data_IF_655547607185
#
_entry.id   IF_655547607185
#
_cell.length_a   1.000
_cell.length_b   1.000
_cell.length_c   1.000
_cell.angle_alpha   90.00
_cell.angle_beta   90.00
_cell.angle_gamma   90.00
#
_symmetry.space_group_name_H-M   'P 1'
#
loop_
_entity.id
_entity.type
_entity.pdbx_description
1 polymer ?
#
# COMPACT_ATOMS: atom_id res chain seq x y z
N UNK A 1 -0.20 -11.83 -3.34
CA UNK A 1 0.91 -10.90 -2.87
C UNK A 1 2.33 -10.93 -3.27
N UNK A 2 3.03 -12.02 -3.07
CA UNK A 2 4.31 -11.99 -3.55
C UNK A 2 4.65 -11.52 -4.57
N UNK A 3 4.73 -11.75 -5.67
CA UNK A 3 4.78 -11.00 -7.12
C UNK A 3 4.36 -9.76 -7.35
N UNK A 4 4.00 -9.29 -6.43
CA UNK A 4 3.52 -7.67 -6.48
C UNK A 4 5.06 -7.00 -6.21
N UNK A 5 5.50 -7.29 -5.25
CA UNK A 5 6.52 -7.08 -4.46
C UNK A 5 7.92 -7.35 -4.75
N UNK A 6 7.65 -8.95 -5.50
CA UNK A 6 8.95 -9.43 -5.60
C UNK A 6 8.82 -10.05 -7.44
N UNK A 7 8.54 -9.03 -8.24
CA UNK A 7 8.22 -9.49 -9.72
C UNK A 7 9.68 -9.94 -10.43
N UNK A 8 9.82 -10.69 -10.78
CA UNK A 8 11.06 -10.80 -11.99
C UNK A 8 11.14 -10.16 -12.78
N UNK A 9 9.66 -10.00 -13.36
CA UNK A 9 9.46 -8.99 -14.76
C UNK A 9 8.43 -8.12 -14.79
N UNK A 10 8.16 -7.17 -14.80
CA UNK A 10 7.47 -6.02 -15.08
C UNK A 10 6.85 -4.86 -16.86
N UNK A 11 5.77 -5.01 -16.98
CA UNK A 11 5.35 -4.01 -17.85
C UNK A 11 4.90 -2.86 -17.09
N UNK A 12 5.54 -1.78 -17.21
CA UNK A 12 4.90 -0.10 -17.82
C UNK A 12 4.32 0.34 -18.78
N UNK A 13 2.98 0.39 -18.08
CA UNK A 13 2.10 0.71 -19.61
C UNK A 13 1.75 2.33 -19.28
N UNK A 14 2.22 2.95 -20.16
CA UNK A 14 1.64 4.32 -19.99
C UNK A 14 2.75 5.07 -19.94
N UNK A 15 4.18 4.76 -19.88
CA UNK A 15 5.38 5.41 -19.16
C UNK A 15 5.50 7.03 -19.97
N UNK A 16 5.92 7.94 -19.58
CA UNK A 16 5.74 9.26 -19.75
C UNK A 16 7.06 9.09 -20.82
N UNK A 17 7.26 9.81 -22.33
CA UNK A 17 8.30 9.67 -22.97
C UNK A 17 9.34 11.41 -22.21
N UNK A 18 8.57 12.06 -21.19
CA UNK A 18 9.79 12.68 -20.03
C UNK A 18 10.38 12.00 -19.03
N UNK A 19 11.30 12.81 -19.03
CA UNK A 19 12.30 12.03 -17.41
C UNK A 19 12.46 13.49 -16.92
N UNK A 20 13.28 13.06 -15.47
CA UNK A 20 13.62 13.91 -15.03
C UNK A 20 12.46 14.80 -13.61
N UNK A 21 12.59 15.68 -12.81
CA UNK A 21 11.67 15.71 -11.45
C UNK A 21 10.54 16.40 -12.14
N UNK A 22 9.27 15.89 -12.12
CA UNK A 22 7.56 16.35 -11.97
C UNK A 22 7.63 15.30 -13.43
N UNK A 23 8.53 14.96 -14.05
CA UNK A 23 8.19 14.09 -14.99
C UNK A 23 7.03 12.63 -14.67
N UNK A 24 6.91 12.51 -13.68
CA UNK A 24 5.80 11.14 -12.77
C UNK A 24 6.27 10.28 -14.12
N UNK A 25 7.58 9.65 -14.09
CA UNK A 25 7.98 8.91 -14.82
C UNK A 25 8.30 7.34 -13.84
N UNK A 26 7.29 6.38 -13.81
CA UNK A 26 7.68 4.96 -13.28
C UNK A 26 8.97 4.44 -13.55
N UNK A 27 9.11 4.44 -15.18
CA UNK A 27 10.45 3.72 -15.71
C UNK A 27 11.58 4.03 -14.63
N UNK A 28 12.16 5.71 -14.50
CA UNK A 28 13.38 6.04 -14.41
C UNK A 28 12.84 5.96 -12.78
N UNK A 29 12.02 6.14 -12.20
CA UNK A 29 12.25 5.95 -10.42
C UNK A 29 12.18 4.42 -10.47
N UNK A 30 11.97 3.30 -10.99
CA UNK A 30 11.83 1.98 -10.66
C UNK A 30 13.75 1.70 -10.99
N UNK A 31 14.63 2.40 -12.05
CA UNK A 31 15.65 2.39 -12.48
C UNK A 31 16.76 2.41 -11.16
N UNK A 32 16.48 3.84 -10.53
CA UNK A 32 17.17 4.39 -9.95
C UNK A 32 16.70 3.84 -8.71
N UNK A 33 15.44 3.20 -8.43
CA UNK A 33 15.19 2.49 -6.98
C UNK A 33 15.75 0.91 -7.38
N UNK A 34 16.71 0.85 -8.38
CA UNK A 34 18.35 -0.48 -8.73
C UNK A 34 17.40 -1.42 -8.67
N UNK A 35 16.12 -1.82 -9.27
CA UNK A 35 15.39 -2.93 -9.77
C UNK A 35 16.30 -3.76 -10.66
N UNK A 36 16.51 -5.20 -10.61
CA UNK A 36 17.56 -5.75 -11.62
C UNK A 36 16.93 -7.12 -12.40
N UNK A 37 15.32 -7.10 -12.22
CA UNK A 37 14.52 -8.03 -12.85
C UNK A 37 14.47 -7.38 -14.59
N UNK A 38 13.45 -7.65 -15.43
CA UNK A 38 12.98 -7.35 -16.32
C UNK A 38 12.34 -6.23 -16.42
N UNK A 39 12.36 -5.29 -17.41
CA UNK A 39 11.43 -4.51 -17.65
C UNK A 39 11.13 -3.99 -19.07
N UNK A 40 10.03 -4.03 -19.18
CA UNK A 40 9.08 -3.47 -20.70
C UNK A 40 8.34 -2.67 -20.55
N UNK A 41 8.78 -1.36 -20.89
CA UNK A 41 7.83 -0.33 -21.20
C UNK A 41 7.18 -0.34 -22.28
N UNK A 42 5.78 0.06 -21.86
CA UNK A 42 4.70 0.24 -23.03
C UNK A 42 3.99 1.50 -23.73
N UNK A 43 4.61 2.08 -24.74
CA UNK A 43 4.21 3.52 -24.76
C UNK A 43 4.26 3.37 -26.41
N UNK A 44 3.30 3.88 -26.98
CA UNK A 44 2.92 3.38 -28.78
C UNK A 44 3.64 4.21 -29.75
N UNK A 45 3.86 5.57 -29.04
CA UNK A 45 4.43 6.38 -29.17
C UNK A 45 6.23 6.72 -29.19
N UNK A 46 7.00 5.74 -28.44
CA UNK A 46 7.94 5.79 -28.13
C UNK A 46 8.78 4.16 -28.36
N UNK A 47 10.02 4.44 -29.52
CA UNK A 47 10.76 3.38 -29.63
C UNK A 47 11.73 2.67 -28.30
N UNK A 48 12.28 4.05 -27.41
CA UNK A 48 13.01 4.08 -25.94
C UNK A 48 12.41 4.64 -25.71
N UNK A 49 12.74 4.78 -24.23
CA UNK A 49 12.38 4.96 -22.85
C UNK A 49 13.70 5.22 -21.75
N UNK A 50 14.15 5.92 -21.47
CA UNK A 50 15.58 5.52 -20.21
C UNK A 50 16.75 4.85 -21.17
N UNK A 51 16.96 4.44 -22.06
CA UNK A 51 17.42 3.50 -22.81
C UNK A 51 17.05 1.90 -22.97
N UNK A 52 15.78 2.50 -22.83
CA UNK A 52 15.49 0.72 -22.32
C UNK A 52 14.13 0.77 -23.71
N UNK A 53 14.12 -0.47 -24.88
CA UNK A 53 13.13 -0.29 -26.07
C UNK A 53 11.83 -0.66 -24.85
N UNK A 54 11.01 0.11 -26.03
CA UNK A 54 9.20 0.22 -25.76
C UNK A 54 9.11 -0.75 -26.82
N UNK A 55 7.51 -1.15 -26.04
CA UNK A 55 6.59 -1.76 -27.03
C UNK A 55 5.42 -1.24 -26.98
N UNK A 56 4.63 -1.36 -28.17
CA UNK A 56 3.23 -0.84 -28.61
C UNK A 56 2.39 -1.25 -28.10
N UNK A 57 1.79 -2.36 -27.45
CA UNK A 57 1.05 -3.06 -26.65
C UNK A 57 1.75 -3.96 -25.72
N UNK A 58 1.22 -4.35 -24.78
CA UNK A 58 1.74 -5.35 -23.47
C UNK A 58 1.56 -6.36 -24.28
N UNK A 59 0.58 -6.99 -25.68
CA UNK A 59 0.84 -8.33 -26.44
C UNK A 59 1.34 -8.59 -27.00
N UNK A 60 2.88 -7.51 -27.25
CA UNK A 60 3.66 -7.84 -27.97
C UNK A 60 5.12 -8.34 -27.42
N UNK A 61 5.03 -8.23 -26.12
CA UNK A 61 5.82 -8.49 -24.81
C UNK A 61 5.95 -9.76 -25.30
N UNK A 62 7.37 -10.21 -25.13
CA UNK A 62 7.49 -11.92 -26.00
C UNK A 62 7.39 -12.76 -24.93
N UNK A 63 7.26 -12.50 -23.82
CA UNK A 63 6.52 -13.38 -22.67
C UNK A 63 5.34 -12.84 -21.68
N UNK A 64 5.02 -13.23 -20.93
CA UNK A 64 4.04 -13.25 -19.71
C UNK A 64 4.51 -12.77 -18.78
N UNK A 65 4.81 -11.76 -18.42
CA UNK A 65 5.26 -10.86 -17.20
C UNK A 65 4.59 -11.38 -16.29
N UNK A 66 5.76 -11.39 -14.91
CA UNK A 66 5.05 -11.24 -13.47
C UNK A 66 3.77 -10.29 -12.92
N UNK A 67 4.21 -8.92 -13.06
CA UNK A 67 2.96 -7.64 -12.97
C UNK A 67 3.02 -6.73 -14.47
N UNK A 68 1.82 -6.30 -14.39
CA UNK A 68 1.84 -4.83 -15.49
C UNK A 68 1.19 -3.69 -13.94
N UNK A 69 1.91 -2.34 -14.61
CA UNK A 69 1.65 -1.48 -14.03
C UNK A 69 0.90 -0.73 -15.05
N UNK A 70 -0.24 -0.15 -15.03
CA UNK A 70 -1.35 0.80 -15.97
C UNK A 70 -1.09 1.70 -15.02
N UNK A 71 -0.20 2.99 -15.84
CA UNK A 71 -0.54 4.21 -15.70
C UNK A 71 -0.69 5.26 -16.80
N UNK A 72 -2.35 5.05 -17.47
CA UNK A 72 -2.93 5.64 -18.78
C UNK A 72 -4.17 6.63 -17.92
N UNK A 73 -4.37 7.18 -18.68
CA UNK A 73 -6.03 8.31 -18.39
C UNK A 73 -7.32 7.17 -18.39
N UNK A 74 -7.77 7.79 -17.02
CA UNK A 74 -9.15 6.30 -16.85
C UNK A 74 -9.79 5.50 -17.33
N UNK A 75 -10.09 6.73 -18.82
CA UNK A 75 -11.10 5.94 -19.92
C UNK A 75 -10.32 4.81 -20.76
N UNK A 76 -8.83 4.95 -20.78
CA UNK A 76 -7.71 3.56 -21.16
C UNK A 76 -7.71 2.47 -20.39
N UNK A 77 -7.62 2.52 -19.64
CA UNK A 77 -7.56 1.67 -18.30
C UNK A 77 -8.47 -0.08 -18.59
N UNK A 78 -10.00 0.40 -18.82
CA UNK A 78 -10.23 -0.88 -19.28
C UNK A 78 -10.15 -1.58 -20.60
N UNK A 79 -9.67 -1.21 -21.55
CA UNK A 79 -8.90 -1.47 -22.95
C UNK A 79 -7.59 -1.81 -22.41
N UNK A 80 -6.80 -1.72 -21.93
CA UNK A 80 -5.12 -1.83 -21.58
C UNK A 80 -5.61 -2.90 -20.24
N UNK A 81 -6.72 -3.17 -19.66
CA UNK A 81 -6.56 -4.18 -18.65
C UNK A 81 -6.72 -5.54 -19.24
N UNK A 82 -7.99 -5.59 -20.13
CA UNK A 82 -8.19 -6.54 -21.44
C UNK A 82 -7.29 -7.00 -21.77
N UNK A 83 -5.94 -6.12 -22.34
CA UNK A 83 -5.23 -6.58 -22.93
C UNK A 83 -3.81 -7.26 -22.20
N UNK A 84 -3.79 -7.04 -21.05
CA UNK A 84 -3.27 -7.62 -19.53
C UNK A 84 -3.72 -9.18 -19.55
N UNK A 85 -5.09 -9.21 -19.78
CA UNK A 85 -5.86 -10.69 -19.36
C UNK A 85 -6.05 -11.56 -20.47
N UNK A 86 -5.85 -10.82 -21.62
CA UNK A 86 -5.61 -11.45 -22.97
C UNK A 86 -3.98 -12.22 -23.12
N UNK A 87 -3.12 -11.31 -22.68
CA UNK A 87 -1.57 -11.53 -23.03
C UNK A 87 -1.54 -12.80 -21.37
N UNK A 88 -2.20 -13.12 -20.77
CA UNK A 88 -2.37 -14.04 -19.25
C UNK A 88 -1.33 -12.83 -17.83
N UNK A 89 -1.95 -12.36 -18.18
CA UNK A 89 -1.00 -11.75 -16.75
C UNK A 89 -1.88 -11.59 -15.96
N UNK A 90 -1.33 -12.03 -14.89
CA UNK A 90 -2.20 -12.25 -13.55
C UNK A 90 -2.13 -10.98 -12.59
N UNK A 91 -1.73 -10.66 -12.62
CA UNK A 91 -1.49 -9.34 -11.48
C UNK A 91 -1.64 -7.78 -12.26
N UNK A 92 -2.06 -6.77 -11.38
CA UNK A 92 -1.91 -5.55 -12.00
C UNK A 92 -2.05 -4.79 -11.02
N UNK A 93 -1.37 -3.47 -10.91
CA UNK A 93 -1.37 -2.31 -10.71
C UNK A 93 -1.95 -1.63 -11.12
N UNK A 94 -3.11 -0.56 -10.62
CA UNK A 94 -3.10 0.70 -11.55
C UNK A 94 -3.51 1.79 -10.51
N UNK A 95 -2.27 2.45 -11.28
CA UNK A 95 -1.83 3.99 -10.51
C UNK A 95 -3.38 5.15 -10.79
N UNK A 96 -3.77 4.62 -11.99
CA UNK A 96 -5.07 5.98 -12.72
C UNK A 96 -5.77 6.15 -11.69
N UNK A 97 -6.06 7.47 -11.27
CA UNK A 97 -7.23 7.65 -10.67
C UNK A 97 -8.53 8.48 -11.01
N UNK A 98 -9.54 8.67 -10.51
CA UNK A 98 -10.67 9.20 -11.14
C UNK A 98 -11.68 7.59 -11.42
N UNK A 99 -11.63 6.48 -10.90
CA UNK A 99 -12.67 5.57 -10.68
C UNK A 99 -13.94 6.18 -9.24
N UNK A 100 -13.84 5.30 -8.84
CA UNK A 100 -14.87 5.34 -7.65
C UNK A 100 -14.41 6.75 -6.45
N UNK A 101 -13.36 7.00 -6.68
CA UNK A 101 -12.98 8.18 -6.20
C UNK A 101 -13.15 9.69 -7.09
N UNK A 102 -13.51 9.27 -8.10
CA UNK A 102 -13.86 10.32 -9.22
C UNK A 102 -15.22 10.86 -9.20
N UNK A 103 -16.13 10.22 -9.79
CA UNK A 103 -17.25 10.37 -10.47
C UNK A 103 -18.27 9.05 -10.87
N UNK A 104 -19.55 9.08 -11.17
CA UNK A 104 -20.53 8.36 -11.45
C UNK A 104 -20.10 7.05 -12.53
N UNK A 105 -19.05 8.12 -13.61
CA UNK A 105 -18.61 7.17 -14.74
C UNK A 105 -17.42 6.67 -14.38
N UNK A 106 -16.47 6.88 -12.98
CA UNK A 106 -15.23 6.47 -12.58
C UNK A 106 -15.74 5.46 -11.78
N UNK A 107 -16.96 5.25 -11.36
CA UNK A 107 -17.80 4.11 -10.34
C UNK A 107 -18.16 2.88 -11.57
N UNK A 108 -18.92 2.93 -12.47
CA UNK A 108 -19.26 2.10 -13.58
C UNK A 108 -17.78 1.57 -14.30
N UNK A 109 -16.68 2.71 -14.50
CA UNK A 109 -15.46 1.97 -14.70
C UNK A 109 -14.98 1.19 -13.85
N UNK A 110 -14.77 1.44 -12.75
CA UNK A 110 -14.24 0.37 -11.97
C UNK A 110 -14.99 -0.96 -11.30
N UNK A 111 -16.04 -0.41 -11.91
CA UNK A 111 -17.49 -2.02 -11.72
C UNK A 111 -17.03 -3.21 -12.79
N UNK A 112 -16.73 -2.57 -13.98
CA UNK A 112 -16.22 -3.33 -15.36
C UNK A 112 -15.08 -3.81 -15.38
N UNK A 113 -13.87 -3.05 -14.69
CA UNK A 113 -12.84 -3.93 -13.77
C UNK A 113 -12.85 -5.13 -13.13
N UNK A 114 -13.94 -4.67 -11.52
CA UNK A 114 -13.54 -6.18 -11.07
C UNK A 114 -14.65 -7.31 -11.62
N UNK A 115 -15.58 -7.42 -12.42
CA UNK A 115 -16.35 -8.06 -13.18
C UNK A 115 -15.16 -9.29 -13.79
N UNK A 116 -14.09 -8.47 -14.29
CA UNK A 116 -13.39 -9.09 -15.60
C UNK A 116 -12.37 -9.83 -14.33
N UNK A 117 -11.85 -9.67 -12.94
CA UNK A 117 -10.90 -9.94 -12.02
C UNK A 117 -11.40 -11.51 -11.83
N UNK A 118 -12.63 -12.07 -11.71
CA UNK A 118 -13.02 -12.89 -10.95
C UNK A 118 -12.78 -14.13 -12.24
N UNK A 119 -13.35 -13.53 -13.82
CA UNK A 119 -13.13 -14.50 -14.81
C UNK A 119 -12.30 -14.97 -15.29
N UNK A 120 -10.95 -13.56 -15.50
CA UNK A 120 -9.63 -13.55 -15.88
C UNK A 120 -8.49 -14.25 -14.86
N UNK A 121 -8.92 -14.78 -13.85
CA UNK A 121 -7.87 -14.63 -12.88
C UNK A 121 -7.12 -14.12 -12.75
N UNK A 122 -7.21 -12.68 -12.33
CA UNK A 122 -6.06 -11.71 -12.24
C UNK A 122 -6.36 -10.91 -10.68
N UNK A 123 -5.60 -10.73 -10.41
CA UNK A 123 -5.59 -9.86 -8.97
C UNK A 123 -5.24 -8.26 -9.19
N UNK A 124 -5.86 -7.16 -8.86
CA UNK A 124 -5.78 -5.63 -8.82
C UNK A 124 -5.32 -5.03 -7.49
N UNK A 125 -4.07 -4.30 -7.33
CA UNK A 125 -3.93 -3.24 -6.41
C UNK A 125 -4.00 -1.83 -7.37
N UNK A 126 -5.03 -1.41 -6.33
CA UNK A 126 -5.58 0.34 -7.05
C UNK A 126 -7.44 0.15 -6.98
N UNK A 127 -7.61 0.75 -8.02
CA UNK A 127 -6.88 2.04 -8.85
C UNK A 127 -6.79 3.37 -7.76
N UNK A 128 -6.36 4.06 -8.24
CA UNK A 128 -5.70 5.64 -7.17
C UNK A 128 -4.40 5.07 -6.37
N UNK A 129 -3.84 4.97 -6.94
CA UNK A 129 -2.79 3.86 -5.78
C UNK A 129 -1.48 4.56 -6.69
N UNK A 130 -0.13 4.62 -5.47
CA UNK A 130 1.02 4.72 -5.86
C UNK A 130 1.67 3.11 -5.98
N UNK A 131 1.12 2.30 -5.94
CA UNK A 131 1.51 0.91 -6.11
C UNK A 131 2.08 0.95 -4.57
N UNK A 132 3.56 -0.37 -5.01
CA UNK A 132 3.80 -0.74 -3.68
C UNK A 132 5.65 -0.44 -4.36
N UNK A 133 5.98 -0.26 -2.77
CA UNK A 133 7.45 -0.77 -3.12
C UNK A 133 8.36 -1.87 -1.92
N UNK A 134 9.40 -2.18 -1.97
CA UNK A 134 10.06 -3.46 -1.48
C UNK A 134 11.48 -3.04 -1.32
N UNK A 135 11.91 -2.78 -0.55
CA UNK A 135 13.32 -2.42 -0.62
C UNK A 135 14.16 -3.25 -1.07
N UNK A 136 14.13 -5.14 0.02
CA UNK A 136 14.91 -6.46 -0.27
C UNK A 136 14.59 -6.57 -1.88
N UNK A 137 13.75 -6.45 -2.48
CA UNK A 137 13.90 -6.64 -3.89
C UNK A 137 14.15 -4.88 -4.90
N UNK A 138 14.71 -4.46 -4.14
CA UNK A 138 14.95 -3.58 -5.38
C UNK A 138 13.62 -2.96 -5.87
N UNK A 139 12.49 -2.95 -5.59
CA UNK A 139 11.41 -2.78 -6.58
C UNK A 139 10.07 -1.75 -6.11
N UNK A 140 10.11 -0.99 -6.91
CA UNK A 140 9.08 0.28 -6.69
C UNK A 140 7.86 0.02 -7.54
N UNK A 141 6.19 0.42 -7.84
CA UNK A 141 5.75 0.64 -9.13
C UNK A 141 5.68 2.60 -8.78
N UNK A 142 6.34 3.54 -7.99
CA UNK A 142 5.75 4.49 -7.65
C UNK A 142 6.53 4.97 -8.66
N UNK A 143 5.53 6.46 -9.17
CA UNK A 143 6.09 7.25 -10.06
C UNK A 143 6.78 8.95 -9.61
N UNK A 144 7.18 8.69 -8.14
CA UNK A 144 7.38 10.00 -7.56
C UNK A 144 9.08 9.39 -6.92
N UNK A 145 9.43 10.00 -6.65
CA UNK A 145 10.78 10.13 -6.29
C UNK A 145 10.39 9.87 -4.40
N UNK A 146 10.87 8.55 -3.97
CA UNK A 146 10.38 8.36 -2.63
C UNK A 146 12.13 7.72 -2.11
N UNK A 147 12.55 7.53 -0.71
CA UNK A 147 13.81 7.56 -0.18
C UNK A 147 13.29 5.99 -0.50
N UNK A 148 14.67 5.97 -0.48
CA UNK A 148 14.98 4.06 -0.78
C UNK A 148 16.10 3.52 0.75
N UNK A 149 16.06 3.00 1.57
CA UNK A 149 17.05 3.11 2.86
C UNK A 149 17.65 2.16 2.29
N UNK A 150 19.04 1.88 2.89
CA UNK A 150 19.90 1.05 2.85
C UNK A 150 19.49 -0.03 3.89
N UNK A 151 19.27 0.71 5.09
CA UNK A 151 19.14 -0.40 6.29
C UNK A 151 17.39 0.01 6.55
N UNK A 152 16.49 -0.51 6.09
CA UNK A 152 14.82 -0.47 6.50
C UNK A 152 14.83 -0.90 7.79
N UNK A 153 13.78 0.30 8.48
CA UNK A 153 13.28 -0.80 9.57
C UNK A 153 12.07 -1.79 9.37
N UNK A 154 11.97 -3.00 9.85
CA UNK A 154 11.09 -4.12 9.69
C UNK A 154 9.92 -3.79 9.48
N UNK A 155 9.52 -3.06 8.99
CA UNK A 155 8.25 -2.44 8.63
C UNK A 155 7.40 -2.49 7.34
N UNK A 156 6.04 -2.99 7.59
CA UNK A 156 5.37 -3.12 6.51
C UNK A 156 4.40 -1.81 6.60
N UNK A 157 4.30 -1.19 5.82
CA UNK A 157 2.96 -0.14 5.72
C UNK A 157 2.20 -0.66 4.95
N UNK A 158 1.10 -0.21 5.10
CA UNK A 158 -0.32 -1.08 4.39
C UNK A 158 -0.91 0.42 4.50
N UNK A 159 -1.57 1.04 3.49
CA UNK A 159 -2.17 2.35 3.48
C UNK A 159 -3.22 2.14 2.37
N UNK A 160 -4.29 2.69 2.85
CA UNK A 160 -5.40 3.70 1.46
C UNK A 160 -5.07 4.80 0.70
N UNK A 161 -3.83 5.19 1.13
CA UNK A 161 -3.42 6.48 0.26
C UNK A 161 -1.61 6.34 0.24
N UNK A 162 -1.29 7.08 -0.89
CA UNK A 162 0.54 6.75 -0.99
C UNK A 162 1.02 8.27 -0.27
N UNK A 163 0.45 8.49 0.83
CA UNK A 163 1.37 9.89 1.59
C UNK A 163 2.12 9.21 2.52
N UNK A 164 2.16 7.71 2.80
CA UNK A 164 2.75 7.02 3.73
C UNK A 164 4.07 6.76 3.56
N UNK A 165 4.04 6.37 1.63
CA UNK A 165 5.19 5.67 1.32
C UNK A 165 6.41 7.04 0.87
N UNK A 166 5.45 8.37 0.22
CA UNK A 166 6.45 9.11 0.06
C UNK A 166 6.94 9.72 1.70
N UNK A 167 6.50 9.80 2.50
CA UNK A 167 6.83 10.34 4.20
C UNK A 167 7.29 8.95 4.85
N UNK A 168 7.90 8.26 4.21
CA UNK A 168 8.29 7.14 4.94
C UNK A 168 9.46 7.20 6.01
N UNK A 169 10.21 8.39 5.62
CA UNK A 169 11.08 8.98 6.72
C UNK A 169 10.63 9.20 7.98
N UNK A 170 9.33 10.28 8.28
CA UNK A 170 8.74 10.76 9.35
C UNK A 170 8.28 10.37 9.79
N UNK A 171 7.82 8.84 9.19
CA UNK A 171 6.94 7.76 10.21
C UNK A 171 8.06 6.31 10.61
N UNK A 172 8.83 6.59 9.99
CA UNK A 172 10.30 5.27 10.36
C UNK A 172 11.54 6.22 10.07
N UNK A 173 12.87 6.49 11.29
CA UNK A 173 13.84 6.89 10.97
C UNK A 173 14.66 6.12 9.60
N UNK A 174 14.81 5.51 10.16
CA UNK A 174 14.91 4.41 8.73
C UNK A 174 14.45 4.24 7.58
N UNK A 175 13.57 4.43 7.52
CA UNK A 175 12.03 4.15 6.23
C UNK A 175 11.85 2.49 6.84
N UNK A 176 10.65 2.75 5.97
CA UNK A 176 10.38 1.03 6.26
C UNK A 176 11.07 0.07 5.17
N UNK A 177 10.80 -1.11 5.15
CA UNK A 177 11.29 -2.21 4.53
C UNK A 177 10.13 -2.48 3.40
N UNK A 178 8.87 -2.11 3.41
CA UNK A 178 7.87 -2.22 2.29
C UNK A 178 7.46 -1.56 2.60
N UNK A 179 6.21 -1.01 1.49
CA UNK A 179 5.02 -0.30 1.83
C UNK A 179 4.26 -0.85 0.74
N UNK A 180 2.74 -0.51 0.78
CA UNK A 180 1.53 -0.98 -0.28
C UNK A 180 0.31 0.13 -0.05
N UNK A 181 0.15 0.89 -1.00
CA UNK A 181 -0.91 1.93 -1.32
C UNK A 181 -2.32 0.91 -2.11
N UNK A 182 -3.33 0.60 -1.28
CA UNK A 182 -3.93 0.07 -1.65
C UNK A 182 -4.77 0.50 -2.59
N UNK A 183 -4.83 2.28 -2.65
CA UNK A 183 -5.84 3.01 -3.01
C UNK A 183 -6.94 2.62 -2.70
N UNK A 184 -8.24 2.37 -4.04
CA UNK A 184 -9.93 2.60 -3.73
C UNK A 184 -9.78 0.76 -3.61
N UNK A 185 -8.96 -0.10 -3.50
CA UNK A 185 -8.96 -1.85 -2.94
C UNK A 185 -10.06 -1.83 -3.62
N UNK A 186 -9.85 -1.79 -4.89
CA UNK A 186 -11.24 -2.58 -5.53
C UNK A 186 -11.54 -3.64 -5.93
N UNK A 187 -10.09 -4.74 -5.20
CA UNK A 187 -9.84 -6.43 -5.82
C UNK A 187 -9.07 -6.55 -4.67
N UNK A 188 -7.77 -6.31 -4.31
CA UNK A 188 -6.94 -6.64 -3.10
C UNK A 188 -6.91 -5.50 -2.05
N UNK A 189 -7.22 -6.42 -0.73
CA UNK A 189 -7.72 -4.90 0.24
C UNK A 189 -6.54 -5.17 1.74
N UNK A 190 -6.79 -4.71 3.00
CA UNK A 190 -6.59 -5.32 3.90
C UNK A 190 -5.78 -6.54 4.32
N UNK A 191 -7.01 -7.16 3.93
CA UNK A 191 -6.90 -8.64 4.30
C UNK A 191 -5.94 -9.54 3.49
N UNK A 192 -5.78 -9.20 2.20
CA UNK A 192 -5.37 -10.44 1.84
C UNK A 192 -3.64 -9.55 1.76
N UNK A 193 -3.59 -8.68 2.33
CA UNK A 193 -2.20 -8.30 2.68
C UNK A 193 -1.58 -8.47 3.85
N UNK A 194 -2.52 -8.74 5.02
CA UNK A 194 -2.44 -9.09 6.10
C UNK A 194 -1.62 -10.70 6.03
N UNK A 195 -3.15 -11.54 5.35
CA UNK A 195 -2.57 -12.90 5.05
C UNK A 195 -1.23 -13.31 4.68
N UNK A 196 -0.32 -12.66 3.75
CA UNK A 196 0.77 -12.18 3.30
C UNK A 196 1.74 -12.33 3.97
N UNK A 197 1.82 -11.25 4.54
CA UNK A 197 2.63 -10.34 5.64
C UNK A 197 2.55 -11.60 7.06
N UNK A 198 1.59 -12.22 7.29
CA UNK A 198 1.56 -13.48 8.46
C UNK A 198 2.70 -14.12 8.34
N UNK A 199 3.54 -14.65 7.40
CA UNK A 199 4.69 -15.69 7.21
C UNK A 199 5.95 -15.03 6.30
N UNK A 200 5.89 -13.60 6.37
CA UNK A 200 6.59 -12.67 5.21
C UNK A 200 8.37 -12.46 6.59
N UNK A 201 9.39 -12.85 6.47
CA UNK A 201 10.08 -13.15 7.45
C UNK A 201 11.22 -11.89 7.59
N UNK A 202 10.57 -11.02 6.55
CA UNK A 202 11.39 -9.72 6.13
C UNK A 202 10.16 -8.96 7.12
N UNK A 203 9.44 -8.69 7.61
CA UNK A 203 8.19 -7.82 8.13
C UNK A 203 8.08 -8.52 9.42
N UNK A 204 8.97 -7.47 10.65
CA UNK A 204 8.46 -7.51 12.05
C UNK A 204 7.18 -6.41 12.46
N UNK A 205 7.00 -5.74 12.05
CA UNK A 205 5.78 -4.61 12.20
C UNK A 205 5.14 -4.05 10.76
N UNK A 206 3.59 -4.11 11.34
CA UNK A 206 2.62 -4.18 10.62
C UNK A 206 1.92 -2.87 10.60
N UNK A 207 2.39 -1.51 10.10
CA UNK A 207 1.58 -0.47 10.44
C UNK A 207 0.49 -0.55 9.00
N UNK A 208 -0.64 -0.24 9.40
CA UNK A 208 -1.83 0.01 8.45
C UNK A 208 -2.99 1.55 8.56
N UNK A 209 -2.81 2.17 7.89
CA UNK A 209 -3.77 3.42 7.64
C UNK A 209 -4.92 2.89 7.12
N UNK A 210 -6.31 2.97 7.68
CA UNK A 210 -7.45 2.24 7.70
C UNK A 210 -8.25 3.57 7.24
N UNK A 211 -8.78 4.07 6.08
CA UNK A 211 -10.00 4.70 5.80
C UNK A 211 -11.41 3.45 5.95
N UNK A 212 -11.32 2.73 5.51
CA UNK A 212 -12.41 1.71 5.61
C UNK A 212 -12.41 0.12 4.99
N UNK A 213 -12.97 -0.76 5.28
CA UNK A 213 -12.80 -2.22 4.92
C UNK A 213 -13.99 -2.94 4.58
N UNK A 214 -14.28 -3.30 3.27
CA UNK A 214 -15.58 -4.48 2.83
C UNK A 214 -15.42 -5.63 3.46
N UNK A 215 -14.28 -6.39 3.82
CA UNK A 215 -14.25 -7.83 4.32
C UNK A 215 -14.27 -7.75 6.10
N UNK A 216 -14.90 -7.08 6.63
CA UNK A 216 -15.03 -6.73 8.43
C UNK A 216 -14.78 -8.04 8.97
N UNK A 217 -15.64 -9.09 8.80
CA UNK A 217 -15.53 -10.31 9.40
C UNK A 217 -14.22 -11.14 9.38
N UNK A 218 -13.69 -11.29 7.95
CA UNK A 218 -12.27 -11.72 7.25
C UNK A 218 -11.37 -10.75 7.96
N UNK A 219 -11.46 -9.51 8.39
CA UNK A 219 -10.43 -8.85 9.07
C UNK A 219 -10.08 -9.23 10.60
N UNK A 220 -11.51 -9.34 11.10
CA UNK A 220 -10.82 -9.83 12.44
C UNK A 220 -10.13 -11.17 12.65
N UNK A 221 -10.85 -12.05 11.95
CA UNK A 221 -10.51 -13.41 12.18
C UNK A 221 -8.99 -13.54 11.77
N UNK A 222 -8.49 -12.83 10.23
CA UNK A 222 -6.86 -12.80 9.66
C UNK A 222 -5.91 -11.81 11.12
N UNK A 223 -6.25 -10.88 11.18
CA UNK A 223 -5.96 -9.67 12.08
C UNK A 223 -5.56 -10.44 13.28
N UNK A 224 -6.37 -11.41 14.07
CA UNK A 224 -6.18 -11.64 15.19
C UNK A 224 -5.35 -13.24 15.14
N UNK A 225 -5.22 -14.01 14.20
CA UNK A 225 -4.44 -14.89 13.90
C UNK A 225 -2.59 -14.22 13.55
N UNK A 226 -2.70 -13.32 12.82
CA UNK A 226 -1.57 -12.27 12.57
C UNK A 226 -1.01 -11.58 14.15
N UNK A 227 -1.60 -11.57 14.74
CA UNK A 227 -1.44 -10.35 15.90
C UNK A 227 -0.62 -11.42 16.62
N UNK A 228 -0.96 -12.85 17.00
CA UNK A 228 -0.19 -13.86 17.32
C UNK A 228 1.63 -13.69 16.98
N UNK A 229 1.57 -13.40 15.74
CA UNK A 229 3.12 -13.27 15.30
C UNK A 229 4.02 -12.10 15.17
N UNK A 230 2.74 -10.73 14.89
CA UNK A 230 3.48 -9.91 14.46
C UNK A 230 2.40 -8.47 15.08
N UNK A 231 3.35 -7.44 15.52
CA UNK A 231 2.18 -6.40 15.87
C UNK A 231 1.74 -5.85 14.76
N UNK A 232 0.18 -5.08 14.86
CA UNK A 232 -0.48 -5.10 13.74
C UNK A 232 -0.91 -3.34 14.54
N UNK A 233 -0.43 -2.34 13.97
CA UNK A 233 -0.99 -0.94 14.45
C UNK A 233 -1.96 -0.33 13.30
N UNK A 234 -2.87 -0.24 13.98
CA UNK A 234 -3.87 0.56 13.27
C UNK A 234 -4.52 1.96 13.48
N UNK A 235 -3.70 3.43 12.36
CA UNK A 235 -4.46 4.64 12.68
C UNK A 235 -5.71 4.50 11.27
N UNK A 236 -7.23 4.32 12.31
CA UNK A 236 -8.18 4.30 11.56
C UNK A 236 -8.23 5.86 10.98
N UNK A 237 -8.91 6.31 10.00
CA UNK A 237 -9.23 7.77 9.68
C UNK A 237 -11.13 7.80 9.35
N UNK A 238 -11.14 8.79 9.31
CA UNK A 238 -12.24 9.10 9.26
C UNK A 238 -13.48 8.79 10.44
N UNK A 239 -13.20 8.97 11.40
CA UNK A 239 -13.40 8.56 13.05
C UNK A 239 -14.78 8.95 13.34
N UNK A 240 -14.81 10.94 12.87
CA UNK A 240 -15.92 11.96 12.87
C UNK A 240 -17.01 11.53 12.23
N UNK A 241 -18.19 12.11 11.89
CA UNK A 241 -19.22 12.00 11.07
C UNK A 241 -18.62 12.98 9.51
N UNK A 242 -17.74 13.89 10.22
CA UNK A 242 -17.12 15.14 9.36
C UNK A 242 -16.34 14.14 8.43
N UNK A 243 -15.01 13.92 9.10
CA UNK A 243 -14.40 12.99 8.89
C UNK A 243 -15.22 11.53 7.61
N UNK A 244 -15.69 11.02 7.90
CA UNK A 244 -16.46 10.15 7.39
C UNK A 244 -16.53 10.73 6.49
N UNK A 245 -17.72 11.60 6.18
CA UNK A 245 -18.17 12.53 5.13
C UNK A 245 -17.06 12.62 4.31
N UNK A 246 -16.19 13.47 4.81
CA UNK A 246 -14.96 14.05 4.01
C UNK A 246 -14.28 12.61 3.00
N UNK A 247 -13.94 11.31 3.68
CA UNK A 247 -13.31 10.24 3.39
C UNK A 247 -14.36 9.32 2.13
N UNK A 248 -15.33 9.46 2.72
CA UNK A 248 -16.20 9.17 1.89
C UNK A 248 -16.26 9.64 0.19
N UNK A 249 -15.89 11.34 0.71
CA UNK A 249 -15.90 12.07 -1.15
C UNK A 249 -14.70 11.95 -1.29
N UNK A 250 -13.50 11.08 -0.75
CA UNK A 250 -12.28 11.24 -1.22
C UNK A 250 -11.58 10.13 -1.78
N UNK A 251 -12.47 8.78 -1.48
CA UNK A 251 -12.11 7.53 -2.09
C UNK A 251 -13.03 6.45 -2.39
N UNK A 252 -14.63 6.92 -2.38
CA UNK A 252 -16.05 6.16 -2.37
C UNK A 252 -15.85 5.06 -1.71
N UNK A 253 -15.58 4.91 -0.55
CA UNK A 253 -15.79 3.84 0.17
C UNK A 253 -16.08 3.86 1.50
N UNK A 254 -16.89 2.69 1.71
CA UNK A 254 -18.16 2.51 2.90
C UNK A 254 -17.18 3.11 4.12
N UNK A 255 -17.65 4.56 4.28
CA UNK A 255 -16.55 4.49 6.27
C UNK A 255 -17.84 4.23 7.09
N UNK A 256 -17.08 2.84 7.33
CA UNK A 256 -18.35 2.30 8.33
C UNK A 256 -18.34 3.13 9.89
N UNK A 257 -19.27 3.10 10.78
CA UNK A 257 -19.57 3.32 11.95
C UNK A 257 -18.28 3.18 12.85
N UNK A 258 -17.73 4.01 13.91
CA UNK A 258 -16.92 3.91 14.26
C UNK A 258 -16.44 3.35 15.38
N UNK A 259 -17.88 3.26 16.06
CA UNK A 259 -18.31 2.14 17.00
C UNK A 259 -17.88 0.62 16.71
N UNK A 260 -18.25 0.42 15.66
CA UNK A 260 -17.89 -0.93 15.01
C UNK A 260 -16.47 -1.13 14.72
N UNK A 261 -15.86 0.00 13.99
CA UNK A 261 -14.55 -0.60 14.07
C UNK A 261 -14.01 -0.50 15.43
N UNK A 262 -14.15 0.53 16.25
CA UNK A 262 -13.19 0.04 17.49
C UNK A 262 -13.67 -1.34 18.28
N UNK A 263 -14.85 -2.36 17.97
CA UNK A 263 -15.53 -3.38 18.49
C UNK A 263 -14.40 -4.29 17.61
N UNK A 264 -14.69 -4.12 16.67
CA UNK A 264 -13.94 -5.20 15.67
C UNK A 264 -12.12 -4.82 15.93
N UNK A 265 -11.78 -3.72 15.78
CA UNK A 265 -10.45 -3.51 16.53
C UNK A 265 -9.97 -4.50 17.84
N UNK A 266 -10.91 -4.18 18.78
CA UNK A 266 -10.95 -4.76 20.40
C UNK A 266 -10.65 -6.59 19.85
N UNK A 267 -12.04 -7.00 19.14
CA UNK A 267 -12.32 -8.20 19.33
C UNK A 267 -10.90 -8.75 18.62
N UNK A 268 -10.39 -8.12 17.50
CA UNK A 268 -8.94 -8.75 16.75
C UNK A 268 -7.84 -8.65 17.70
N UNK A 269 -8.01 -7.61 18.51
CA UNK A 269 -6.25 -7.30 19.27
C UNK A 269 -5.33 -6.72 18.93
N UNK A 270 -5.44 -6.07 17.66
CA UNK A 270 -4.79 -4.54 16.68
C UNK A 270 -4.32 -3.46 17.93
N UNK A 271 -3.64 -3.23 17.82
CA UNK A 271 -3.10 -2.10 18.63
C UNK A 271 -3.30 -0.73 17.61
N UNK A 272 -4.73 -0.25 18.14
CA UNK A 272 -4.93 1.14 17.48
C UNK A 272 -4.65 2.29 18.11
N UNK A 273 -4.05 3.17 17.43
CA UNK A 273 -3.40 4.63 17.47
C UNK A 273 -4.57 5.75 16.89
N UNK A 274 -4.65 6.61 17.37
CA UNK A 274 -5.64 8.26 17.22
C UNK A 274 -4.72 9.03 16.15
N UNK A 275 -3.47 9.24 16.33
CA UNK A 275 -2.65 9.86 15.30
C UNK A 275 -1.21 9.55 14.90
N UNK A 276 -0.96 10.70 13.83
CA UNK A 276 0.27 10.32 13.34
C UNK A 276 1.45 10.17 14.42
N UNK A 277 1.38 11.16 15.36
CA UNK A 277 2.54 10.82 16.10
C UNK A 277 2.19 9.62 17.08
N UNK A 278 1.36 9.02 17.57
CA UNK A 278 1.43 7.71 17.90
C UNK A 278 1.49 6.41 17.30
N UNK A 279 1.40 6.91 15.94
CA UNK A 279 1.92 5.95 14.99
C UNK A 279 2.77 5.72 14.83
N UNK A 280 4.05 7.04 14.56
CA UNK A 280 5.41 7.47 14.64
C UNK A 280 5.59 6.34 16.49
N UNK A 281 5.49 6.66 17.07
CA UNK A 281 5.74 6.33 18.70
C UNK A 281 5.66 4.61 18.75
N UNK A 282 4.47 4.10 18.58
CA UNK A 282 4.15 2.71 18.26
C UNK A 282 4.96 2.01 17.49
N UNK A 283 5.30 2.28 15.74
CA UNK A 283 6.00 1.68 15.31
C UNK A 283 7.31 1.65 15.61
N UNK A 284 8.03 2.58 16.28
CA UNK A 284 9.34 2.98 17.09
C UNK A 284 9.37 1.79 18.22
N UNK A 285 8.38 1.90 18.93
CA UNK A 285 8.58 1.04 20.36
C UNK A 285 8.23 -0.74 19.79
N UNK A 286 7.53 -0.78 18.61
CA UNK A 286 7.91 -2.25 18.49
C UNK A 286 9.09 -2.54 17.07
N UNK A 287 9.86 -1.61 17.15
CA UNK A 287 10.84 -1.93 16.09
C UNK A 287 12.15 -2.27 17.05
N UNK A 288 11.97 -1.32 18.11
CA UNK A 288 13.07 -1.43 19.03
C UNK A 288 13.35 -2.18 20.11
N UNK A 289 11.89 -2.55 20.50
CA UNK A 289 11.62 -3.31 22.13
C UNK A 289 10.87 -4.81 21.87
N UNK A 290 10.99 -5.46 22.87
CA UNK A 290 10.57 -6.62 22.96
C UNK A 290 8.98 -6.40 23.49
N UNK A 291 7.94 -7.42 23.15
CA UNK A 291 6.64 -7.49 23.57
C UNK A 291 6.73 -7.64 25.18
N UNK A 292 6.60 -6.92 26.19
CA UNK A 292 6.17 -6.64 27.39
C UNK A 292 5.45 -7.91 28.20
N UNK A 293 6.25 -8.69 29.04
CA UNK A 293 5.85 -9.81 29.86
C UNK A 293 4.87 -9.67 30.67
N UNK A 294 3.95 -8.54 31.38
CA UNK A 294 3.27 -8.38 32.56
C UNK A 294 3.41 -6.81 32.04
N UNK A 295 2.26 -5.98 33.03
CA UNK A 295 2.06 -4.50 33.11
C UNK A 295 2.50 -4.02 34.26
N UNK A 296 3.66 -4.47 34.66
CA UNK A 296 4.34 -3.50 35.76
C UNK A 296 5.18 -2.58 34.82
N UNK A 297 5.09 -1.18 34.97
CA UNK A 297 6.28 -0.09 34.40
C UNK A 297 6.93 0.36 35.60
N UNK A 298 8.16 0.46 35.42
CA UNK A 298 8.98 1.35 36.57
C UNK A 298 9.42 2.36 35.46
N UNK A 299 9.11 4.02 36.40
CA UNK A 299 9.82 5.15 35.59
C UNK A 299 10.81 5.74 36.64
N UNK A 300 11.86 6.15 35.67
CA UNK A 300 13.33 6.65 36.20
C UNK A 300 13.33 7.85 35.86
N UNK A 301 13.30 9.21 35.95
CA UNK A 301 13.25 10.57 35.65
C UNK A 301 14.40 11.23 36.56
N UNK A 302 14.86 12.02 36.48
CA UNK A 302 16.01 13.25 36.69
C UNK A 302 14.67 14.35 37.11
N UNK A 303 13.79 14.21 37.15
CA UNK A 303 12.82 15.51 37.51
C UNK A 303 11.26 14.95 37.62
N UNK A 304 10.75 15.57 39.27
CA UNK A 304 9.36 14.80 39.25
C UNK A 304 8.60 14.78 38.72
N UNK A 305 8.28 16.66 36.92
CA UNK A 305 7.63 16.63 36.77
C UNK A 305 7.38 15.99 35.59
N UNK A 306 8.17 15.26 35.00
CA UNK A 306 8.16 14.54 33.89
C UNK A 306 7.93 13.09 34.37
N UNK A 307 8.16 12.81 35.38
CA UNK A 307 7.77 11.31 36.57
C UNK A 307 6.14 11.54 36.52
N UNK A 308 5.31 12.41 36.90
CA UNK A 308 3.69 12.82 36.98
C UNK A 308 3.45 12.63 35.11
N UNK A 309 3.72 13.08 34.24
CA UNK A 309 3.46 13.28 32.89
C UNK A 309 3.61 12.03 32.73
N UNK A 310 4.75 11.02 33.02
CA UNK A 310 4.62 9.53 32.64
C UNK A 310 3.91 8.71 33.43
N UNK A 311 3.51 8.92 34.47
CA UNK A 311 2.87 8.35 35.33
C UNK A 311 1.24 8.78 34.93
N UNK A 312 0.93 9.55 34.63
CA UNK A 312 -0.42 10.00 33.97
C UNK A 312 -0.74 9.11 32.76
N UNK A 313 -0.12 9.08 31.70
CA UNK A 313 0.17 8.52 30.02
C UNK A 313 0.30 7.15 30.42
N UNK A 314 0.83 6.36 31.64
CA UNK A 314 0.72 4.83 31.73
C UNK A 314 -0.62 4.19 32.66
N UNK A 315 -1.89 5.32 33.01
CA UNK A 315 -2.98 5.16 33.90
C UNK A 315 -4.14 5.09 32.83
N UNK A 316 -3.36 6.04 31.55
CA UNK A 316 -5.10 6.42 30.72
C UNK A 316 -5.02 5.14 29.59
#
# INVERSE_FOLDING_TARGET
MRKFLEPESVALIGVPRSTGVGAYNNLEILLRFGYQGEIYPVNPKAEEICGIRCFSSVLEIPKIVDLAVIAVGRDRVPAVFRDCCEKGIKRVVIISQGFADGDEKGKRLQEELTERVKEAGVRIIGPNTMGVYNVHASFTTGFVEHYKPENPDPVCMVAQTGVYQVGTTVFSPNGFAKAIDLGNACDLDIVDVLEYLEDDPQTKVIAVHMEGIKRGRKFIEVARRVMRKKPVIILKTGRSTLGAKAALSHTGSLVGDIQVFDAAFKKAGVTKVRTNSELQDAIRAFVNFPPMKGNRIAIITATGAIGIIATDACED
#
